data_IF_421702623894
#
_entry.id   IF_421702623894
#
_cell.length_a   1.000
_cell.length_b   1.000
_cell.length_c   1.000
_cell.angle_alpha   90.00
_cell.angle_beta   90.00
_cell.angle_gamma   90.00
#
_symmetry.space_group_name_H-M   'P 1'
#
loop_
_entity.id
_entity.type
_entity.pdbx_description
1 polymer ?
#
# COMPACT_ATOMS: atom_id res chain seq x y z
N UNK A 1 9.56 15.35 18.27
CA UNK A 1 8.72 16.47 17.37
C UNK A 1 8.22 14.30 16.88
N UNK A 2 9.65 13.20 16.85
CA UNK A 2 8.86 11.98 16.56
C UNK A 2 7.60 11.28 17.13
N UNK A 3 7.69 11.60 18.32
CA UNK A 3 6.52 11.33 19.08
C UNK A 3 5.01 11.85 18.96
N UNK A 4 5.29 12.88 18.01
CA UNK A 4 3.49 13.52 18.15
C UNK A 4 3.24 13.01 16.42
N UNK A 5 3.69 12.92 16.03
CA UNK A 5 3.72 11.61 14.39
C UNK A 5 2.72 10.71 15.44
N UNK A 6 3.61 9.84 16.03
CA UNK A 6 2.78 8.21 16.45
C UNK A 6 1.30 8.54 16.99
N UNK A 7 1.04 9.76 17.99
CA UNK A 7 -0.15 10.29 18.88
C UNK A 7 -1.36 10.51 17.92
N UNK A 8 -0.50 11.49 16.74
CA UNK A 8 -1.56 12.18 16.20
C UNK A 8 -2.00 10.19 15.16
N UNK A 9 -1.02 10.05 14.74
CA UNK A 9 -1.50 8.39 13.67
C UNK A 9 -2.70 7.63 14.61
N UNK A 10 -2.42 7.21 16.13
CA UNK A 10 -3.33 6.49 17.06
C UNK A 10 -4.45 7.53 17.12
N UNK A 11 -4.54 8.78 17.06
CA UNK A 11 -6.16 9.84 17.61
C UNK A 11 -7.21 9.13 16.53
N UNK A 12 -7.03 8.81 15.49
CA UNK A 12 -8.49 8.23 14.26
C UNK A 12 -8.03 7.10 13.61
N UNK A 13 -8.72 5.98 13.65
CA UNK A 13 -8.26 4.71 12.95
C UNK A 13 -8.13 5.24 11.64
N UNK A 14 -9.08 6.03 10.97
CA UNK A 14 -8.86 6.76 10.01
C UNK A 14 -7.51 6.82 9.37
N UNK A 15 -7.15 7.60 10.27
CA UNK A 15 -5.39 8.60 10.27
C UNK A 15 -4.48 7.71 9.83
N UNK A 16 -4.58 6.89 10.79
CA UNK A 16 -3.58 5.26 11.24
C UNK A 16 -3.59 4.55 9.64
N UNK A 17 -4.68 4.47 9.37
CA UNK A 17 -4.66 3.79 7.80
C UNK A 17 -4.52 4.66 6.72
N UNK A 18 -4.82 5.47 6.44
CA UNK A 18 -4.30 6.59 5.49
C UNK A 18 -2.92 7.05 5.57
N UNK A 19 -2.58 7.21 6.75
CA UNK A 19 -0.86 7.58 6.65
C UNK A 19 -0.09 5.96 6.29
N UNK A 20 -0.96 5.15 6.83
CA UNK A 20 0.27 3.61 6.11
C UNK A 20 0.00 3.56 5.01
N UNK A 21 -0.84 3.52 4.38
CA UNK A 21 -0.92 3.48 2.91
C UNK A 21 -0.52 5.03 1.87
N UNK A 22 -0.63 6.18 2.49
CA UNK A 22 0.56 6.89 1.50
C UNK A 22 2.18 7.01 2.14
N UNK A 23 2.42 5.98 3.34
CA UNK A 23 3.86 5.49 3.58
C UNK A 23 4.23 4.37 2.29
N UNK A 24 3.12 3.68 2.38
CA UNK A 24 3.44 2.19 1.22
C UNK A 24 3.32 3.00 0.14
N UNK A 25 2.31 3.63 -0.89
CA UNK A 25 2.35 4.41 -1.87
C UNK A 25 3.62 5.30 -2.09
N UNK A 26 4.81 5.49 -1.39
CA UNK A 26 6.26 6.51 -1.29
C UNK A 26 7.34 5.47 -1.51
N UNK A 27 6.81 4.14 -0.77
CA UNK A 27 7.89 3.12 -0.29
C UNK A 27 8.33 2.17 -1.83
N UNK A 28 7.11 2.15 -3.11
CA UNK A 28 6.89 1.91 -4.27
C UNK A 28 7.84 2.57 -4.75
N UNK A 29 8.56 3.48 -4.50
CA UNK A 29 9.10 4.50 -5.42
C UNK A 29 10.47 3.71 -5.02
N UNK A 30 10.84 2.82 -3.74
CA UNK A 30 12.04 2.48 -3.33
C UNK A 30 12.18 1.36 -4.02
N UNK A 31 10.98 0.34 -3.69
CA UNK A 31 11.42 -1.26 -3.55
C UNK A 31 10.59 -1.22 -5.30
N UNK A 32 11.46 -1.14 -6.14
CA UNK A 32 11.10 -1.56 -7.75
C UNK A 32 10.60 -2.73 -7.51
N UNK A 33 11.03 -3.99 -7.13
CA UNK A 33 11.17 -4.76 -7.28
C UNK A 33 9.25 -5.59 -6.87
N UNK A 34 8.54 -4.91 -7.39
CA UNK A 34 7.21 -5.00 -6.97
C UNK A 34 6.90 -5.24 -5.65
N UNK A 35 7.62 -4.60 -4.36
CA UNK A 35 7.36 -4.52 -3.06
C UNK A 35 7.61 -6.01 -2.63
N UNK A 36 8.55 -6.69 -3.25
CA UNK A 36 8.84 -7.81 -2.43
C UNK A 36 9.98 -8.30 -1.02
N UNK A 37 10.72 -6.81 -1.57
CA UNK A 37 11.80 -6.51 -0.36
C UNK A 37 11.31 -6.28 1.10
N UNK A 38 10.41 -5.02 0.68
CA UNK A 38 9.46 -4.47 1.75
C UNK A 38 8.90 -5.48 2.11
N UNK A 39 7.86 -6.78 1.29
CA UNK A 39 6.99 -7.46 1.75
C UNK A 39 8.15 -8.64 2.71
N UNK A 40 9.06 -9.03 2.52
CA UNK A 40 9.97 -9.47 3.22
C UNK A 40 10.63 -9.18 4.92
N UNK A 41 10.25 -7.65 4.47
CA UNK A 41 10.69 -6.55 5.70
C UNK A 41 9.63 -6.95 6.58
N UNK A 42 8.16 -6.43 6.04
CA UNK A 42 7.16 -6.72 6.66
C UNK A 42 6.68 -7.94 7.54
N UNK A 43 7.02 -9.50 6.80
CA UNK A 43 6.80 -10.14 7.33
C UNK A 43 7.83 -10.92 8.28
N UNK A 44 8.71 -10.31 8.54
CA UNK A 44 9.67 -10.14 9.80
C UNK A 44 9.18 -9.45 11.22
N UNK A 45 8.75 -8.22 10.29
CA UNK A 45 8.05 -7.26 11.31
C UNK A 45 7.06 -7.25 11.95
N UNK A 46 6.13 -8.14 11.32
CA UNK A 46 4.48 -7.88 11.66
C UNK A 46 4.43 -8.76 13.20
N UNK A 47 5.09 -9.85 13.57
CA UNK A 47 5.09 -10.12 14.97
C UNK A 47 5.67 -9.19 16.06
N UNK A 48 6.43 -8.50 16.06
CA UNK A 48 7.16 -7.21 16.55
C UNK A 48 5.92 -6.06 16.56
N UNK A 49 5.34 -5.71 15.80
CA UNK A 49 3.98 -4.63 15.45
C UNK A 49 2.73 -5.30 16.23
N UNK A 50 2.48 -6.54 16.01
CA UNK A 50 1.20 -6.90 16.65
C UNK A 50 1.80 -7.15 18.27
N UNK A 51 2.81 -7.69 18.79
CA UNK A 51 3.26 -8.06 20.32
C UNK A 51 3.82 -6.85 20.86
N UNK A 52 4.11 -5.57 20.45
CA UNK A 52 4.82 -4.72 20.90
C UNK A 52 3.68 -3.09 20.44
N UNK A 53 3.05 -2.70 19.41
CA UNK A 53 2.23 -1.82 19.27
C UNK A 53 0.64 -2.00 18.89
N UNK A 54 0.44 -3.57 19.16
CA UNK A 54 -1.08 -4.35 18.94
C UNK A 54 -1.41 -3.93 17.64
N UNK A 55 -0.57 -3.66 16.83
CA UNK A 55 -0.95 -3.47 15.12
C UNK A 55 -1.35 -4.84 14.81
N UNK A 56 -2.65 -5.02 14.48
CA UNK A 56 -2.86 -6.65 13.71
C UNK A 56 -2.33 -6.47 12.34
N UNK A 57 -2.09 -7.83 12.53
CA UNK A 57 -0.89 -7.95 10.94
C UNK A 57 -1.82 -8.33 9.56
N UNK A 58 -2.87 -8.59 9.59
CA UNK A 58 -3.90 -8.75 8.51
C UNK A 58 -4.13 -7.22 7.90
N UNK A 59 -4.50 -6.06 8.74
CA UNK A 59 -4.23 -4.79 8.30
C UNK A 59 -3.17 -4.24 7.09
N UNK A 60 -1.69 -4.60 8.34
CA UNK A 60 -0.25 -4.27 7.64
C UNK A 60 -0.57 -4.88 6.13
N UNK A 61 -0.67 -5.96 6.28
CA UNK A 61 -0.47 -7.03 5.13
C UNK A 61 -1.66 -6.59 4.01
N UNK A 62 -2.52 -6.74 4.25
CA UNK A 62 -3.55 -6.06 3.41
C UNK A 62 -3.48 -4.10 2.64
N UNK A 63 -2.82 -3.39 3.47
CA UNK A 63 -2.87 -1.78 3.58
C UNK A 63 -1.54 -2.57 2.33
N UNK A 64 -0.52 -2.89 2.69
CA UNK A 64 1.10 -3.75 1.89
C UNK A 64 0.47 -4.07 0.26
N UNK A 65 -0.38 -4.50 0.18
CA UNK A 65 -0.78 -5.43 -0.50
C UNK A 65 -1.84 -5.24 -1.97
N UNK A 66 -2.68 -3.93 -1.13
CA UNK A 66 -3.28 -3.07 -2.25
C UNK A 66 -2.24 -1.94 -2.25
N UNK A 67 -1.68 -1.61 -1.28
CA UNK A 67 -0.26 -0.28 -1.30
C UNK A 67 0.66 -0.53 -2.82
N UNK A 68 1.55 -1.50 -2.50
CA UNK A 68 2.16 -1.69 -3.18
C UNK A 68 2.42 -2.31 -4.26
N UNK A 69 1.23 -2.97 -5.13
CA UNK A 69 0.27 -2.98 -6.35
C UNK A 69 0.56 -1.60 -7.23
N UNK A 70 0.41 -0.36 -6.71
CA UNK A 70 0.37 0.76 -7.60
C UNK A 70 1.59 0.97 -7.89
N UNK A 71 1.71 1.55 -9.56
CA UNK A 71 2.58 1.76 -10.16
C UNK A 71 1.86 2.72 -11.02
N UNK A 72 3.19 4.08 -11.34
CA UNK A 72 2.71 4.85 -12.33
C UNK A 72 4.08 4.71 -13.51
N UNK A 73 4.92 4.36 -12.95
CA UNK A 73 6.06 3.93 -14.18
C UNK A 73 5.79 2.32 -14.68
N UNK A 74 6.68 1.73 -16.27
CA UNK A 74 6.71 0.90 -16.02
C UNK A 74 7.94 -0.08 -15.50
N UNK A 75 8.83 0.48 -15.19
CA UNK A 75 9.89 -0.18 -14.58
C UNK A 75 9.97 -0.23 -12.85
N UNK A 76 8.40 0.29 -12.47
CA UNK A 76 7.92 -0.46 -11.25
C UNK A 76 7.49 -1.59 -11.48
N UNK A 77 6.61 -2.41 -11.84
CA UNK A 77 6.02 -3.48 -12.74
C UNK A 77 6.68 -4.53 -13.74
N UNK A 78 7.20 -5.58 -13.67
CA UNK A 78 7.76 -6.33 -14.57
C UNK A 78 7.52 -6.52 -15.46
N UNK A 79 5.64 -6.81 -15.27
CA UNK A 79 4.85 -7.27 -16.19
C UNK A 79 4.90 -6.36 -17.50
N UNK A 80 4.57 -5.06 -16.67
CA UNK A 80 4.24 -4.06 -18.04
C UNK A 80 5.42 -4.05 -19.35
N UNK A 81 6.46 -4.08 -19.13
CA UNK A 81 7.72 -3.91 -19.83
C UNK A 81 7.58 -5.37 -20.45
N UNK A 82 7.27 -6.66 -20.10
CA UNK A 82 7.32 -7.52 -20.76
C UNK A 82 5.56 -7.68 -21.64
N UNK A 83 4.76 -7.19 -21.22
CA UNK A 83 3.21 -6.38 -21.89
C UNK A 83 3.49 -5.62 -23.43
N UNK A 84 4.47 -4.94 -23.19
CA UNK A 84 4.73 -4.00 -23.96
C UNK A 84 5.11 -4.65 -25.03
N UNK A 85 6.26 -5.30 -24.95
CA UNK A 85 6.98 -6.53 -25.99
C UNK A 85 6.36 -6.75 -27.00
N UNK A 86 4.94 -7.94 -26.20
CA UNK A 86 4.16 -8.70 -26.72
C UNK A 86 3.05 -7.56 -27.77
N UNK A 87 2.82 -6.58 -27.48
CA UNK A 87 1.78 -5.35 -27.69
C UNK A 87 2.84 -4.74 -28.78
N UNK A 88 3.80 -4.55 -28.90
CA UNK A 88 4.38 -3.81 -29.87
C UNK A 88 3.97 -2.58 -30.20
N UNK A 89 3.63 -1.61 -29.01
CA UNK A 89 3.95 -0.61 -28.97
C UNK A 89 2.26 -0.35 -28.88
N UNK A 90 1.47 -1.16 -29.13
CA UNK A 90 0.08 -0.55 -29.31
C UNK A 90 -0.58 -0.90 -27.81
N UNK A 91 0.02 -1.11 -26.49
CA UNK A 91 0.03 -1.08 -25.22
C UNK A 91 0.03 0.08 -24.34
N UNK A 92 0.33 -0.09 -23.38
CA UNK A 92 0.11 1.08 -22.50
C UNK A 92 1.42 2.76 -22.62
N UNK A 93 0.55 3.87 -23.54
CA UNK A 93 1.72 4.38 -23.14
C UNK A 93 1.95 5.38 -21.47
N UNK A 94 2.75 6.06 -22.01
CA UNK A 94 3.25 6.58 -19.87
C UNK A 94 2.31 7.60 -19.93
N UNK A 95 0.91 7.85 -20.41
CA UNK A 95 -0.10 8.85 -20.03
C UNK A 95 -1.30 7.67 -19.48
N UNK A 96 -1.40 6.76 -19.86
CA UNK A 96 -2.37 5.61 -19.78
C UNK A 96 -1.93 4.92 -18.15
N UNK A 97 -0.73 4.94 -18.21
CA UNK A 97 0.05 4.16 -16.90
C UNK A 97 -0.42 5.31 -15.71
N UNK A 98 0.28 6.81 -16.02
CA UNK A 98 -0.30 7.30 -14.90
C UNK A 98 -1.95 7.43 -14.53
N UNK A 99 -2.62 7.80 -15.21
CA UNK A 99 -4.46 7.79 -15.27
C UNK A 99 -4.33 6.46 -14.44
N UNK A 100 -4.50 5.20 -15.08
CA UNK A 100 -4.78 4.30 -14.29
C UNK A 100 -4.08 4.04 -12.74
N UNK A 101 -2.83 4.52 -12.47
CA UNK A 101 -1.93 4.74 -11.30
C UNK A 101 -3.32 5.46 -10.09
N UNK A 102 -3.47 6.86 -10.92
CA UNK A 102 -4.53 7.59 -10.09
C UNK A 102 -5.96 7.15 -9.59
N UNK A 103 -6.43 6.34 -10.46
CA UNK A 103 -7.40 5.71 -10.88
C UNK A 103 -7.48 4.56 -9.36
N UNK A 104 -6.54 3.38 -9.44
CA UNK A 104 -6.12 2.67 -8.60
C UNK A 104 -6.02 3.28 -7.32
N UNK A 105 -4.74 3.98 -7.07
CA UNK A 105 -4.83 5.24 -5.79
C UNK A 105 -6.26 5.27 -5.30
N UNK A 106 -7.10 6.30 -5.77
CA UNK A 106 -8.41 6.44 -5.63
C UNK A 106 -9.22 4.93 -5.36
N UNK A 107 -9.20 3.92 -5.87
CA UNK A 107 -9.94 2.52 -5.35
C UNK A 107 -9.30 2.20 -4.45
N UNK A 108 -8.36 2.20 -4.22
CA UNK A 108 -7.38 1.55 -2.88
C UNK A 108 -7.98 2.17 -1.96
N UNK A 109 -8.00 4.00 -1.41
CA UNK A 109 -8.17 4.66 -0.54
C UNK A 109 -9.96 4.07 -0.06
N UNK A 110 -10.46 4.48 -1.21
CA UNK A 110 -12.12 3.99 -0.75
C UNK A 110 -12.27 2.68 -0.22
N UNK A 111 -11.56 1.57 -0.87
CA UNK A 111 -11.72 0.15 -0.32
C UNK A 111 -11.42 -0.14 1.05
N UNK A 112 -10.07 0.43 1.58
CA UNK A 112 -9.83 1.01 2.56
C UNK A 112 -10.72 1.47 3.91
N UNK A 113 -11.48 2.42 3.23
CA UNK A 113 -12.41 3.61 4.21
C UNK A 113 -13.69 2.29 4.69
N UNK A 114 -13.84 1.92 2.95
CA UNK A 114 -15.05 0.96 3.31
C UNK A 114 -14.68 -0.66 3.94
N UNK A 115 -13.59 -0.83 4.35
CA UNK A 115 -12.93 -2.23 5.32
C UNK A 115 -13.05 -1.37 6.75
N UNK A 116 -13.14 0.18 6.93
CA UNK A 116 -12.59 0.04 7.99
C UNK A 116 -13.92 -0.27 9.20
N UNK A 117 -15.19 -0.20 9.39
CA UNK A 117 -16.24 -0.72 9.98
C UNK A 117 -16.21 -2.22 9.75
N UNK A 118 -15.82 -2.72 9.01
CA UNK A 118 -15.47 -4.34 9.64
C UNK A 118 -14.77 -4.73 10.60
N UNK A 119 -12.91 -3.86 9.81
CA UNK A 119 -12.26 -4.25 11.24
C UNK A 119 -12.25 -3.60 12.54
N UNK A 120 -13.24 -2.90 12.88
CA UNK A 120 -13.74 -2.36 14.04
C UNK A 120 -14.80 -3.33 14.62
N UNK A 121 -16.08 -4.00 14.04
CA UNK A 121 -16.48 -5.01 14.14
C UNK A 121 -15.93 -6.69 14.42
N UNK A 122 -14.57 -6.43 13.88
CA UNK A 122 -13.92 -8.12 14.01
C UNK A 122 -12.61 -7.63 15.26
N UNK A 123 -12.69 -6.56 15.77
CA UNK A 123 -11.82 -5.94 17.00
C UNK A 123 -9.91 -6.14 16.22
N UNK A 124 -9.96 -5.89 15.20
CA UNK A 124 -8.89 -5.73 14.37
C UNK A 124 -8.09 -4.06 14.32
N UNK A 125 -9.19 -3.68 14.60
CA UNK A 125 -9.15 -1.98 14.71
C UNK A 125 -9.54 -0.99 15.73
N UNK A 126 -9.04 -0.28 17.14
CA UNK A 126 -9.97 0.25 17.86
C UNK A 126 -10.24 1.00 17.15
#
# INVERSE_FOLDING_TARGET
VMGYAITFLTRSSLTFLMGLTLIFFALRFIDVTWGFAIGAFLATATPVLYHTYHIHPTMVLMIFTLGGTLFFTSYQQPWIPQAESIMQGNGWNPRHLRQAACVYAGVVILTLMAFLPYWKAIGVMP
#
